data_IF_092671568829
#
_entry.id   IF_092671568829
#
_cell.length_a   1.000
_cell.length_b   1.000
_cell.length_c   1.000
_cell.angle_alpha   90.00
_cell.angle_beta   90.00
_cell.angle_gamma   90.00
#
_symmetry.space_group_name_H-M   'P 1'
#
loop_
_entity.id
_entity.type
_entity.pdbx_description
1 polymer ?
#
# COMPACT_ATOMS: atom_id res chain seq x y z
N UNK A 1 -2.32 -3.17 4.36
CA UNK A 1 -2.88 -4.73 4.08
C UNK A 1 -4.41 -4.46 4.58
N UNK A 2 -5.38 -4.67 4.61
CA UNK A 2 -6.92 -4.92 4.56
C UNK A 2 -7.67 -6.10 4.90
N UNK A 3 -8.63 -5.99 5.21
CA UNK A 3 -9.33 -7.00 5.70
C UNK A 3 -10.54 -7.24 4.42
N UNK A 4 -10.99 -6.06 3.57
CA UNK A 4 -12.07 -6.34 2.85
C UNK A 4 -11.76 -4.72 1.80
N UNK A 5 -12.54 -4.83 0.74
CA UNK A 5 -12.92 -3.88 -0.57
C UNK A 5 -13.16 -2.43 0.26
N UNK A 6 -12.50 -1.29 0.26
CA UNK A 6 -12.45 0.09 1.05
C UNK A 6 -12.99 -0.33 2.63
N UNK A 7 -12.07 -1.24 3.34
CA UNK A 7 -12.89 -1.57 4.47
C UNK A 7 -11.37 -1.05 5.69
N UNK A 8 -11.16 -1.71 6.64
CA UNK A 8 -10.25 -1.35 7.58
C UNK A 8 -8.68 -1.43 6.55
N UNK A 9 -7.83 -0.20 6.93
CA UNK A 9 -6.95 -0.72 6.30
C UNK A 9 -5.28 -0.24 7.58
N UNK A 10 -4.38 -1.35 7.03
CA UNK A 10 -3.33 -0.88 7.90
C UNK A 10 -2.09 -0.39 7.10
N UNK A 11 -1.26 0.37 7.89
CA UNK A 11 -0.35 1.01 6.89
C UNK A 11 1.16 1.41 8.22
N UNK A 12 1.78 0.48 7.29
CA UNK A 12 3.47 0.43 8.24
C UNK A 12 4.30 0.05 7.34
N UNK A 13 5.83 0.30 7.59
CA UNK A 13 7.07 0.35 7.27
C UNK A 13 7.45 -0.87 7.81
N UNK A 14 8.05 -1.67 6.81
CA UNK A 14 8.94 -2.89 7.13
C UNK A 14 10.14 -3.23 6.75
N UNK A 15 11.14 -3.56 6.76
CA UNK A 15 12.24 -4.09 6.32
C UNK A 15 11.84 -5.32 5.24
N UNK A 16 11.26 -5.98 5.57
CA UNK A 16 10.94 -7.32 4.86
C UNK A 16 9.56 -7.27 4.65
N UNK A 17 8.88 -7.23 3.54
CA UNK A 17 7.75 -7.24 3.08
C UNK A 17 6.53 -8.61 3.30
N UNK A 18 7.61 -10.31 3.07
CA UNK A 18 7.11 -11.27 2.71
C UNK A 18 7.07 -11.77 4.63
N UNK A 19 7.86 -11.28 5.49
CA UNK A 19 7.89 -11.34 6.75
C UNK A 19 7.02 -11.14 7.08
N UNK A 20 6.28 -9.84 6.63
CA UNK A 20 5.82 -8.68 7.54
C UNK A 20 4.15 -9.29 7.12
N UNK A 21 4.15 -10.10 5.87
CA UNK A 21 2.44 -10.27 5.24
C UNK A 21 2.27 -11.82 5.90
N UNK A 22 3.52 -12.41 6.31
CA UNK A 22 3.56 -14.03 7.09
C UNK A 22 2.55 -13.69 8.29
N UNK A 23 3.63 -12.93 8.97
CA UNK A 23 3.42 -12.60 10.40
C UNK A 23 1.73 -11.89 10.32
N UNK A 24 0.93 -11.30 10.04
CA UNK A 24 0.01 -10.75 9.79
C UNK A 24 -1.32 -11.72 9.38
N UNK A 25 -0.74 -12.75 8.15
CA UNK A 25 -1.85 -13.99 7.79
C UNK A 25 -1.59 -15.31 8.86
N UNK A 26 -0.47 -15.39 10.21
CA UNK A 26 -0.82 -15.98 11.12
C UNK A 26 -1.30 -15.49 12.72
N UNK A 27 -1.50 -13.88 12.74
CA UNK A 27 -2.28 -13.60 13.04
C UNK A 27 -0.90 -12.92 14.65
N UNK A 28 -0.15 -13.30 14.25
CA UNK A 28 1.02 -12.63 14.65
C UNK A 28 1.78 -11.47 14.64
N UNK A 29 0.89 -10.65 14.06
CA UNK A 29 1.07 -8.95 13.32
C UNK A 29 0.41 -7.94 14.43
N UNK A 30 0.55 -6.88 14.30
CA UNK A 30 0.26 -6.07 15.38
C UNK A 30 -1.20 -6.38 16.14
N UNK A 31 -1.50 -5.95 16.89
CA UNK A 31 -2.58 -5.97 17.63
C UNK A 31 -4.03 -5.56 16.93
N UNK A 32 -4.00 -4.36 16.00
CA UNK A 32 -5.11 -3.89 15.55
C UNK A 32 -5.20 -5.07 13.99
N UNK A 33 -4.32 -5.73 13.28
CA UNK A 33 -4.15 -6.86 12.32
C UNK A 33 -4.77 -8.05 12.73
N UNK A 34 -4.54 -8.44 14.21
CA UNK A 34 -5.14 -9.27 14.40
C UNK A 34 -6.52 -9.55 15.01
N UNK A 35 -6.73 -7.82 15.39
CA UNK A 35 -8.25 -7.46 16.00
C UNK A 35 -9.53 -7.95 14.69
N UNK A 36 -8.96 -6.97 13.87
CA UNK A 36 -9.46 -6.71 12.47
C UNK A 36 -9.44 -7.93 11.25
N UNK A 37 -8.24 -9.06 11.76
CA UNK A 37 -8.11 -10.00 10.48
C UNK A 37 -7.74 -9.39 9.09
N UNK A 38 -6.96 -8.32 9.19
CA UNK A 38 -5.87 -8.00 8.30
C UNK A 38 -5.10 -8.21 7.37
N UNK A 39 -5.29 -9.40 6.45
CA UNK A 39 -4.38 -10.11 6.44
C UNK A 39 -4.17 -10.13 4.58
N UNK A 40 -4.75 -9.23 4.17
CA UNK A 40 -4.80 -8.89 2.68
C UNK A 40 -3.91 -7.87 1.92
N UNK A 41 -2.40 -7.96 1.18
CA UNK A 41 -2.07 -6.96 0.80
C UNK A 41 -1.93 -6.45 -0.76
N UNK A 42 -3.07 -5.29 -0.27
CA UNK A 42 -3.15 -4.52 -1.14
C UNK A 42 -2.34 -3.22 -2.36
N UNK A 43 -1.22 -2.80 -1.21
CA UNK A 43 -0.39 -1.88 -1.86
C UNK A 43 1.28 -1.98 -1.28
N UNK A 44 1.78 -2.05 -1.62
CA UNK A 44 3.55 -2.02 -0.92
C UNK A 44 3.82 -1.10 -2.39
N UNK A 45 4.97 -0.03 -1.59
CA UNK A 45 5.81 0.45 -2.15
C UNK A 45 7.78 0.46 -1.63
N UNK A 46 8.34 0.05 -2.15
CA UNK A 46 9.72 0.38 -1.71
C UNK A 46 10.20 1.92 -2.27
N UNK A 47 11.14 2.19 -0.82
CA UNK A 47 11.91 3.75 -0.95
C UNK A 47 12.89 3.43 -0.94
N UNK A 48 14.33 3.82 -1.14
CA UNK A 48 15.78 4.15 -1.19
C UNK A 48 16.29 3.96 0.51
N UNK A 49 15.41 4.73 1.17
CA UNK A 49 16.22 4.56 3.06
C UNK A 49 14.82 4.54 3.81
N UNK A 50 15.10 4.19 4.80
CA UNK A 50 14.15 4.10 5.74
C UNK A 50 13.51 5.10 6.39
N UNK A 51 14.29 6.60 6.46
CA UNK A 51 14.11 7.65 6.76
C UNK A 51 13.01 7.73 5.48
N UNK A 52 13.45 8.07 4.14
CA UNK A 52 11.94 7.99 3.34
C UNK A 52 10.95 7.61 3.40
N UNK A 53 11.09 6.23 4.03
CA UNK A 53 9.66 5.13 4.26
C UNK A 53 8.75 5.85 5.17
N UNK A 54 9.54 6.30 6.56
CA UNK A 54 9.09 6.61 8.02
C UNK A 54 8.23 7.80 7.12
N UNK A 55 8.96 8.60 6.46
CA UNK A 55 8.37 10.18 6.30
C UNK A 55 7.05 10.21 5.57
N UNK A 56 6.96 8.84 4.09
CA UNK A 56 5.95 8.41 3.60
C UNK A 56 4.70 8.18 4.42
N UNK A 57 4.94 6.92 5.23
CA UNK A 57 4.43 6.22 5.86
C UNK A 57 3.41 7.39 6.97
N UNK A 58 4.23 8.58 7.40
CA UNK A 58 3.89 9.59 8.18
C UNK A 58 3.25 10.39 7.63
N UNK A 59 3.08 10.84 5.84
CA UNK A 59 2.17 11.38 5.29
C UNK A 59 0.83 10.86 4.86
N UNK A 60 0.73 9.32 4.52
CA UNK A 60 0.02 8.60 4.62
C UNK A 60 -1.41 8.77 5.34
N UNK A 61 -0.59 8.08 6.48
CA UNK A 61 -1.63 8.66 7.90
C UNK A 61 -2.44 9.31 7.70
N UNK A 62 -1.75 10.42 7.47
CA UNK A 62 -2.49 12.26 7.53
C UNK A 62 -3.59 12.16 6.58
N UNK A 63 -3.28 11.28 5.44
CA UNK A 63 -4.50 11.77 4.42
C UNK A 63 -5.83 11.66 4.95
N UNK A 64 -6.88 12.62 3.99
CA UNK A 64 -8.48 12.00 3.76
C UNK A 64 -8.13 10.36 3.78
N UNK A 65 -8.82 9.53 4.08
CA UNK A 65 -9.37 8.27 3.89
C UNK A 65 -9.92 7.81 2.03
N UNK A 66 -10.06 8.59 1.76
CA UNK A 66 -11.05 8.73 -0.01
C UNK A 66 -9.71 9.11 -0.88
N UNK A 67 -8.60 9.93 -0.15
CA UNK A 67 -7.05 9.32 -1.62
C UNK A 67 -6.73 8.64 -0.88
N UNK A 68 -6.48 7.83 0.25
CA UNK A 68 -5.62 6.59 0.36
C UNK A 68 -6.71 5.52 -0.61
N UNK A 69 -7.80 5.47 -0.42
CA UNK A 69 -8.72 4.54 -1.41
C UNK A 69 -8.40 4.21 -3.37
N UNK A 70 -8.09 6.09 -3.23
CA UNK A 70 -7.87 6.49 -4.71
C UNK A 70 -6.71 5.85 -5.07
N UNK A 71 -5.23 6.03 -4.17
CA UNK A 71 -4.34 5.60 -4.53
C UNK A 71 -4.32 3.70 -4.37
N UNK A 72 -5.22 3.31 -3.70
CA UNK A 72 -4.88 1.74 -3.48
C UNK A 72 -5.84 1.02 -4.94
N UNK A 73 -6.59 2.16 -5.39
CA UNK A 73 -7.58 1.30 -6.19
C UNK A 73 -6.52 1.68 -7.88
N UNK A 74 -6.05 2.38 -7.74
CA UNK A 74 -5.08 2.59 -8.92
C UNK A 74 -4.10 1.59 -8.90
N UNK A 75 -3.43 0.48 -7.90
CA UNK A 75 -2.82 -0.28 -7.86
C UNK A 75 -3.30 -1.78 -8.04
N UNK A 76 -4.82 -1.62 -7.58
CA UNK A 76 -5.42 -2.70 -7.59
C UNK A 76 -6.83 -3.12 -7.48
N UNK A 77 -7.36 -3.33 -8.64
CA UNK A 77 -8.50 -3.89 -8.87
C UNK A 77 -9.27 -4.53 -8.18
N UNK A 78 -10.68 -3.80 -7.27
CA UNK A 78 -10.59 -4.73 -6.17
C UNK A 78 -10.02 -4.72 -4.99
N UNK A 79 -9.26 -4.18 -4.73
CA UNK A 79 -8.16 -4.59 -3.77
C UNK A 79 -7.78 -6.13 -3.50
N UNK A 80 -7.32 -6.56 -5.01
CA UNK A 80 -6.62 -8.05 -5.00
C UNK A 80 -5.52 -8.22 -4.02
N UNK A 81 -5.45 -9.36 -3.88
CA UNK A 81 -4.05 -9.87 -3.05
C UNK A 81 -3.01 -9.90 -3.70
N UNK A 82 -2.22 -8.59 -4.14
CA UNK A 82 -0.94 -8.10 -4.59
C UNK A 82 -0.51 -9.42 -4.76
N UNK A 83 -0.03 -9.62 -3.33
CA UNK A 83 0.73 -11.31 -3.32
C UNK A 83 0.54 -12.30 -4.36
N UNK A 84 -0.85 -12.72 -3.75
CA UNK A 84 -1.35 -14.03 -4.89
C UNK A 84 -0.91 -13.60 -6.18
N UNK A 85 -1.43 -12.18 -6.79
CA UNK A 85 -0.50 -11.82 -8.35
C UNK A 85 0.84 -11.80 -8.40
N UNK A 86 1.24 -11.08 -7.46
CA UNK A 86 3.21 -11.44 -7.72
C UNK A 86 3.78 -13.04 -7.43
N UNK A 87 2.90 -14.04 -7.06
CA UNK A 87 3.76 -15.03 -7.42
C UNK A 87 3.01 -16.14 -8.45
N UNK A 88 1.78 -15.32 -9.11
CA UNK A 88 0.74 -16.71 -10.12
C UNK A 88 1.29 -15.95 -11.19
N UNK A 89 1.91 -14.96 -11.91
CA UNK A 89 2.11 -14.59 -12.83
C UNK A 89 3.63 -14.33 -13.43
N UNK A 90 4.05 -15.22 -14.36
CA UNK A 90 4.52 -15.56 -15.28
C UNK A 90 4.82 -14.31 -16.47
N UNK A 91 3.76 -13.75 -16.20
CA UNK A 91 2.93 -12.74 -17.33
C UNK A 91 2.30 -11.74 -16.81
N UNK A 92 2.84 -10.14 -17.24
CA UNK A 92 1.82 -9.46 -16.60
C UNK A 92 1.35 -9.42 -15.01
N UNK A 93 2.22 -9.23 -13.93
CA UNK A 93 2.76 -8.70 -12.75
C UNK A 93 1.65 -7.25 -12.47
N UNK A 94 0.67 -6.83 -11.38
CA UNK A 94 0.43 -5.13 -11.56
C UNK A 94 1.77 -5.10 -11.49
N UNK A 95 1.46 -3.00 -11.64
CA UNK A 95 3.04 -2.83 -12.19
C UNK A 95 3.88 -2.09 -10.88
N UNK A 96 4.10 -3.03 -10.05
CA UNK A 96 4.84 -2.67 -8.93
C UNK A 96 5.73 -1.89 -9.46
N UNK A 97 6.10 -0.72 -9.31
CA UNK A 97 7.19 0.37 -9.86
C UNK A 97 8.71 0.15 -9.75
N UNK A 98 9.16 -0.35 -10.45
CA UNK A 98 10.86 -1.59 -10.57
C UNK A 98 11.26 0.48 -9.81
N UNK A 99 12.45 0.83 -9.04
CA UNK A 99 13.16 1.60 -9.13
C UNK A 99 12.89 2.38 -9.54
N UNK A 100 12.04 4.15 -9.38
CA UNK A 100 12.29 5.26 -10.41
C UNK A 100 13.41 5.54 -9.87
N UNK A 101 14.81 5.09 -10.09
CA UNK A 101 16.39 5.90 -10.20
C UNK A 101 16.28 6.91 -10.96
N UNK A 102 15.06 8.02 -10.72
CA UNK A 102 15.06 9.69 -11.25
C UNK A 102 15.36 9.93 -10.15
N UNK A 103 15.91 11.26 -9.72
CA UNK A 103 15.76 12.47 -8.64
C UNK A 103 14.79 12.87 -9.43
N UNK A 104 13.34 12.55 -9.18
CA UNK A 104 12.36 13.46 -9.51
C UNK A 104 11.88 13.70 -7.69
N UNK A 105 12.50 14.41 -7.32
CA UNK A 105 11.95 15.46 -5.98
C UNK A 105 10.27 15.41 -6.18
N UNK A 106 9.87 14.83 -5.31
CA UNK A 106 8.25 14.80 -5.01
C UNK A 106 8.08 16.13 -4.09
N UNK A 107 8.47 17.06 -4.63
CA UNK A 107 8.20 18.50 -3.96
C UNK A 107 6.66 18.65 -4.94
N UNK A 108 5.83 18.13 -3.46
CA UNK A 108 4.57 18.90 -3.43
C UNK A 108 3.32 18.78 -4.18
N UNK A 109 3.40 17.08 -4.68
CA UNK A 109 2.03 16.61 -5.41
C UNK A 109 0.86 17.01 -4.48
N UNK A 110 -0.01 17.91 -5.01
CA UNK A 110 -1.47 18.29 -4.45
C UNK A 110 -2.08 16.57 -4.74
N UNK A 111 -3.10 16.38 -3.87
CA UNK A 111 -4.14 15.16 -3.88
C UNK A 111 -4.54 15.56 -4.96
N UNK A 112 -5.25 14.02 -6.13
CA UNK A 112 -6.01 14.34 -6.93
C UNK A 112 -6.99 15.06 -7.06
N UNK A 113 -7.15 16.64 -7.97
CA UNK A 113 -8.32 17.25 -8.01
C UNK A 113 -9.54 16.93 -8.39
N UNK A 114 -10.39 15.90 -8.02
CA UNK A 114 -11.66 15.66 -8.68
C UNK A 114 -12.35 17.23 -8.94
N UNK A 115 -11.90 17.70 -10.66
CA UNK A 115 -12.94 18.05 -11.28
C UNK A 115 -13.76 17.65 -11.23
N UNK A 116 -15.20 18.44 -10.30
CA UNK A 116 -16.42 18.35 -10.48
C UNK A 116 -16.95 18.83 -11.94
N UNK A 117 -17.14 17.95 -12.65
CA UNK A 117 -17.81 17.61 -14.02
C UNK A 117 -19.06 18.80 -13.48
N UNK A 118 -19.52 20.08 -13.82
CA UNK A 118 -20.88 20.70 -14.30
C UNK A 118 -20.86 20.34 -15.18
#
# INVERSE_FOLDING_TARGET
>A
MADRYRGTLYVGVTADLAVRIHQHREGRGSELCRRYGLARLVWAERCDTIAACIAHEKRLKRWRPEWKIALFEKASADWADLLRTLFQGGEAGPRVRPGVTRKKQWRRRPPPTHRRRS
#
